data_IF_077071417632
#
_entry.id   IF_077071417632
#
_cell.length_a   1.000
_cell.length_b   1.000
_cell.length_c   1.000
_cell.angle_alpha   90.00
_cell.angle_beta   90.00
_cell.angle_gamma   90.00
#
_symmetry.space_group_name_H-M   'P 1'
#
loop_
_entity.id
_entity.type
_entity.pdbx_description
1 polymer ?
#
# COMPACT_ATOMS: atom_id res chain seq x y z
N UNK A 1 -13.96 6.61 -12.38
CA UNK A 1 -15.14 6.80 -11.38
C UNK A 1 -14.76 7.62 -11.20
N UNK A 2 -16.04 8.38 -10.53
CA UNK A 2 -16.84 9.54 -9.45
C UNK A 2 -16.73 9.07 -8.14
N UNK A 3 -16.32 9.78 -7.35
CA UNK A 3 -16.14 9.37 -5.96
C UNK A 3 -17.42 10.79 -5.42
N UNK A 4 -18.60 10.05 -4.62
CA UNK A 4 -19.25 11.01 -4.18
C UNK A 4 -19.42 11.14 -2.66
N UNK A 5 -19.16 12.15 -1.93
CA UNK A 5 -19.36 12.36 -0.29
C UNK A 5 -20.63 12.25 -0.36
N UNK A 6 -21.30 11.84 0.44
CA UNK A 6 -22.81 11.51 0.72
C UNK A 6 -23.14 12.48 1.65
N UNK A 7 -22.47 13.01 2.26
CA UNK A 7 -22.49 14.06 3.98
C UNK A 7 -22.79 15.17 2.98
N UNK A 8 -21.90 15.26 2.02
CA UNK A 8 -22.04 16.92 1.39
C UNK A 8 -23.22 16.88 -0.03
N UNK A 9 -23.73 15.50 -0.31
CA UNK A 9 -24.59 15.79 -1.81
C UNK A 9 -25.85 14.85 -0.98
N UNK A 10 -26.92 15.21 -0.55
CA UNK A 10 -28.03 15.33 -0.41
C UNK A 10 -28.69 14.03 -1.22
N UNK A 11 -28.96 14.29 -2.58
CA UNK A 11 -29.36 13.72 -4.06
C UNK A 11 -28.28 12.23 -4.03
N UNK A 12 -27.19 12.15 -3.62
CA UNK A 12 -26.53 11.35 -3.60
C UNK A 12 -26.89 10.33 -2.18
N UNK A 13 -26.79 10.94 -1.06
CA UNK A 13 -27.37 10.60 0.01
C UNK A 13 -28.78 9.79 0.01
N UNK A 14 -29.76 10.58 -0.30
CA UNK A 14 -31.10 10.37 -0.63
C UNK A 14 -30.95 8.89 -1.41
N UNK A 15 -30.63 8.93 -2.80
CA UNK A 15 -29.85 7.29 -3.95
C UNK A 15 -29.71 6.01 -2.92
N UNK A 16 -28.35 6.36 -1.93
CA UNK A 16 -28.40 5.53 -1.35
C UNK A 16 -29.03 4.83 -0.02
N UNK A 17 -29.79 5.85 0.43
CA UNK A 17 -30.92 5.30 1.20
C UNK A 17 -31.81 4.46 0.70
N UNK A 18 -32.16 4.81 -0.33
CA UNK A 18 -33.58 3.97 -1.29
C UNK A 18 -32.88 2.77 -1.49
N UNK A 19 -31.42 2.32 -2.11
CA UNK A 19 -31.03 1.15 -2.63
C UNK A 19 -30.13 0.55 -1.72
N UNK A 20 -30.29 1.07 -0.18
CA UNK A 20 -30.10 0.27 1.08
C UNK A 20 -31.27 0.27 1.77
N UNK A 21 -31.97 0.13 1.72
CA UNK A 21 -33.49 -0.02 2.39
C UNK A 21 -33.66 0.69 3.40
N UNK A 22 -33.15 1.84 2.93
CA UNK A 22 -33.44 3.08 4.24
C UNK A 22 -32.06 3.02 5.43
N UNK A 23 -30.52 2.19 4.68
CA UNK A 23 -29.75 2.29 5.52
C UNK A 23 -28.41 3.34 4.45
N UNK A 24 -27.71 4.07 5.54
CA UNK A 24 -26.55 4.59 4.57
C UNK A 24 -25.29 3.57 4.94
N UNK A 25 -25.53 3.12 3.91
CA UNK A 25 -24.33 1.96 3.68
C UNK A 25 -23.39 2.64 2.65
N UNK A 26 -22.10 2.69 3.15
CA UNK A 26 -21.12 2.83 1.97
C UNK A 26 -19.75 2.35 2.49
N UNK A 27 -18.85 1.93 1.40
CA UNK A 27 -19.57 2.24 0.36
C UNK A 27 -20.37 1.36 -0.76
N UNK A 28 -21.18 1.99 -1.16
CA UNK A 28 -22.13 1.61 -2.36
C UNK A 28 -21.50 2.01 -3.44
N UNK A 29 -21.29 1.09 -4.58
CA UNK A 29 -20.65 1.32 -5.89
C UNK A 29 -21.96 0.69 -7.15
N UNK A 30 -21.81 1.88 -7.62
CA UNK A 30 -22.82 2.07 -8.80
C UNK A 30 -22.43 1.65 -10.00
N UNK A 31 -22.15 0.38 -10.80
CA UNK A 31 -21.60 0.29 -12.50
C UNK A 31 -22.38 1.00 -13.79
N UNK A 32 -21.84 0.90 -14.49
CA UNK A 32 -22.75 2.16 -15.62
C UNK A 32 -23.71 1.05 -16.23
N UNK A 33 -23.71 -0.55 -16.09
CA UNK A 33 -24.77 -1.64 -16.07
C UNK A 33 -25.76 -1.38 -15.43
N UNK A 34 -25.96 -0.67 -14.52
CA UNK A 34 -26.74 -0.39 -13.43
C UNK A 34 -27.06 -1.70 -12.26
N UNK A 35 -25.38 -2.62 -11.94
CA UNK A 35 -25.26 -3.20 -11.29
C UNK A 35 -24.73 -2.10 -9.96
N UNK A 36 -25.59 -2.45 -8.48
CA UNK A 36 -25.18 -2.27 -7.88
C UNK A 36 -24.46 -3.08 -6.35
N UNK A 37 -22.71 -2.52 -6.00
CA UNK A 37 -22.61 -3.90 -5.23
C UNK A 37 -22.61 -2.94 -3.78
N UNK A 38 -22.90 -3.37 -2.88
CA UNK A 38 -22.51 -2.38 -1.31
C UNK A 38 -21.86 -2.97 -0.50
N UNK A 39 -21.05 -2.48 0.36
CA UNK A 39 -19.69 -2.76 0.84
C UNK A 39 -19.21 -4.02 0.19
N UNK A 40 -18.73 -4.12 -1.43
CA UNK A 40 -18.11 -5.23 -1.64
C UNK A 40 -17.05 -5.84 -1.07
N UNK A 41 -16.17 -6.58 -1.12
CA UNK A 41 -15.04 -7.29 -1.06
C UNK A 41 -14.36 -6.92 -2.06
N UNK A 42 -12.70 -6.58 -2.19
CA UNK A 42 -12.19 -6.61 -3.02
C UNK A 42 -11.78 -7.44 -3.71
N UNK A 43 -11.97 -9.08 -3.63
CA UNK A 43 -12.43 -9.79 -4.54
C UNK A 43 -14.08 -9.80 -5.25
N UNK A 44 -14.90 -9.61 -4.79
CA UNK A 44 -16.26 -9.64 -4.92
C UNK A 44 -15.67 -8.32 -6.11
N UNK A 45 -15.16 -6.88 -6.17
CA UNK A 45 -15.17 -5.58 -7.09
C UNK A 45 -14.02 -5.95 -7.73
N UNK A 46 -12.99 -7.29 -8.28
CA UNK A 46 -11.98 -7.49 -8.92
C UNK A 46 -13.02 -8.31 -9.79
N UNK A 47 -13.69 -9.21 -9.28
CA UNK A 47 -14.58 -10.11 -10.24
C UNK A 47 -15.64 -9.26 -10.87
N UNK A 48 -16.28 -8.28 -10.77
CA UNK A 48 -17.27 -7.21 -11.20
C UNK A 48 -16.22 -6.53 -12.09
N UNK A 49 -14.97 -6.00 -12.40
CA UNK A 49 -13.91 -5.34 -12.69
C UNK A 49 -13.47 -6.33 -14.06
N UNK A 50 -13.54 -7.82 -13.95
CA UNK A 50 -12.89 -9.11 -15.09
C UNK A 50 -11.46 -8.77 -14.83
N UNK A 51 -11.07 -8.46 -13.59
CA UNK A 51 -9.79 -8.70 -13.27
C UNK A 51 -9.69 -10.18 -12.12
N UNK A 52 -7.98 -10.76 -13.42
CA UNK A 52 -7.58 -11.87 -12.59
C UNK A 52 -7.70 -12.19 -11.15
N UNK A 53 -8.53 -13.49 -10.78
CA UNK A 53 -8.83 -13.81 -8.97
C UNK A 53 -8.33 -15.37 -8.99
N UNK A 54 -7.95 -15.84 -9.76
CA UNK A 54 -7.38 -17.30 -9.84
C UNK A 54 -5.86 -17.33 -10.63
N UNK A 55 -4.56 -18.10 -10.63
CA UNK A 55 -3.99 -18.21 -10.59
C UNK A 55 -4.16 -19.36 -12.03
N UNK A 56 -3.23 -19.39 -12.69
CA UNK A 56 -2.76 -20.28 -13.70
C UNK A 56 -2.51 -21.86 -13.29
N UNK A 57 -1.73 -22.08 -12.35
CA UNK A 57 -1.48 -23.51 -12.07
C UNK A 57 -1.68 -23.44 -10.46
N UNK A 58 -1.81 -24.28 -9.62
CA UNK A 58 -1.90 -24.69 -8.80
C UNK A 58 -0.32 -24.62 -7.92
N UNK A 59 1.06 -25.10 -8.46
CA UNK A 59 2.33 -25.03 -8.03
C UNK A 59 3.09 -24.23 -8.57
N UNK A 60 3.68 -23.33 -8.22
CA UNK A 60 4.55 -22.56 -8.90
C UNK A 60 6.68 -23.07 -8.51
N UNK A 61 7.37 -22.01 -8.84
CA UNK A 61 8.85 -22.10 -8.76
C UNK A 61 8.69 -21.34 -6.82
N UNK A 62 8.42 -19.65 -7.11
CA UNK A 62 8.16 -18.96 -6.32
C UNK A 62 7.05 -18.24 -6.20
N UNK A 63 6.02 -18.47 -4.79
CA UNK A 63 5.31 -17.56 -4.78
C UNK A 63 5.61 -16.12 -3.98
N UNK A 64 5.43 -14.83 -4.65
CA UNK A 64 5.43 -13.97 -4.01
C UNK A 64 4.31 -13.42 -3.26
N UNK A 65 4.84 -13.40 -2.16
CA UNK A 65 3.49 -12.26 -1.15
C UNK A 65 3.98 -10.70 -0.80
N UNK A 66 3.12 -9.85 -1.30
CA UNK A 66 2.54 -8.43 -1.37
C UNK A 66 3.02 -7.56 -3.20
N UNK A 67 2.98 -7.01 -3.68
CA UNK A 67 2.71 -6.84 -4.55
C UNK A 67 3.45 -5.09 -4.94
N UNK A 68 4.11 -4.83 -3.78
CA UNK A 68 4.70 -3.47 -3.73
C UNK A 68 6.29 -3.54 -4.65
N UNK A 69 7.21 -2.34 -4.67
CA UNK A 69 8.42 -2.89 -5.95
C UNK A 69 9.12 -3.66 -4.81
N UNK A 70 8.93 -3.93 -3.62
CA UNK A 70 10.12 -5.00 -3.34
C UNK A 70 9.67 -6.66 -4.43
N UNK A 71 8.49 -6.66 -4.18
CA UNK A 71 7.83 -7.86 -4.78
C UNK A 71 7.88 -8.11 -5.76
N UNK A 72 7.44 -6.90 -6.57
CA UNK A 72 7.58 -6.70 -8.10
C UNK A 72 8.94 -6.88 -8.76
N UNK A 73 10.00 -6.44 -8.42
CA UNK A 73 11.38 -6.65 -8.79
C UNK A 73 11.95 -7.97 -8.66
N UNK A 74 11.06 -8.28 -7.06
CA UNK A 74 11.99 -9.87 -7.30
C UNK A 74 11.16 -11.08 -8.16
N UNK A 75 10.12 -11.09 -8.29
CA UNK A 75 8.95 -11.49 -9.37
C UNK A 75 9.71 -11.11 -10.72
N UNK A 76 10.03 -9.89 -10.90
CA UNK A 76 10.87 -9.81 -12.35
C UNK A 76 11.84 -10.81 -12.59
N UNK A 77 12.99 -10.93 -11.39
CA UNK A 77 14.11 -11.82 -11.52
C UNK A 77 13.81 -13.16 -11.76
N UNK A 78 13.08 -13.58 -10.72
CA UNK A 78 12.49 -14.98 -10.49
C UNK A 78 12.30 -15.55 -12.15
N UNK A 79 11.13 -14.60 -12.52
CA UNK A 79 10.88 -14.62 -13.78
C UNK A 79 11.09 -14.71 -14.79
N UNK A 80 12.32 -14.10 -15.19
CA UNK A 80 13.74 -14.15 -15.98
C UNK A 80 14.16 -15.13 -16.13
N UNK A 81 14.56 -15.76 -15.05
CA UNK A 81 15.60 -16.75 -14.78
C UNK A 81 14.69 -18.21 -14.89
N UNK A 82 13.87 -18.20 -15.83
CA UNK A 82 12.99 -18.79 -16.23
C UNK A 82 12.20 -19.92 -14.97
N UNK A 83 11.59 -18.81 -14.20
CA UNK A 83 11.23 -19.72 -12.75
C UNK A 83 9.32 -19.34 -13.14
N UNK A 84 8.87 -20.57 -12.32
CA UNK A 84 7.46 -20.41 -12.66
C UNK A 84 7.00 -19.17 -11.62
N UNK A 85 6.25 -18.03 -11.66
CA UNK A 85 6.59 -16.53 -10.57
C UNK A 85 5.08 -16.16 -10.38
N UNK A 86 4.43 -16.63 -8.78
CA UNK A 86 3.10 -15.57 -8.97
C UNK A 86 3.52 -14.84 -7.64
N UNK A 87 2.79 -13.21 -8.20
CA UNK A 87 2.47 -12.64 -7.03
C UNK A 87 1.40 -12.24 -6.86
N UNK A 88 0.73 -12.48 -5.31
CA UNK A 88 -0.62 -12.63 -4.90
C UNK A 88 -0.58 -10.88 -4.09
N UNK A 89 -1.07 -10.09 -4.24
CA UNK A 89 -1.69 -8.70 -3.90
C UNK A 89 -2.89 -9.13 -3.06
N UNK A 90 -3.23 -8.20 -1.93
CA UNK A 90 -4.47 -8.20 -1.66
C UNK A 90 -5.09 -6.66 -1.88
N UNK A 91 -4.48 -5.75 -2.30
CA UNK A 91 -5.06 -4.90 -3.18
C UNK A 91 -4.43 -4.11 -4.51
N UNK A 92 -4.14 -3.30 -4.68
CA UNK A 92 -3.85 -2.80 -6.00
C UNK A 92 -2.23 -3.20 -5.80
N UNK A 93 -1.89 -3.00 -7.08
CA UNK A 93 -0.16 -3.07 -7.31
C UNK A 93 0.54 -2.20 -6.71
N UNK A 94 2.02 -1.86 -6.22
CA UNK A 94 2.61 -0.83 -6.03
C UNK A 94 2.38 -0.17 -4.24
N UNK A 95 1.84 -1.42 -3.84
CA UNK A 95 1.80 -1.16 -2.35
C UNK A 95 1.63 0.34 -2.02
N UNK A 96 2.56 0.87 -0.85
CA UNK A 96 2.38 2.11 -0.64
C UNK A 96 2.65 3.06 -1.26
N UNK A 97 3.64 2.73 -2.31
CA UNK A 97 4.47 3.62 -3.35
C UNK A 97 3.33 4.03 -4.59
N UNK A 98 2.44 2.96 -4.31
CA UNK A 98 1.64 3.17 -5.40
C UNK A 98 0.26 4.87 -4.98
N UNK A 99 0.12 4.91 -3.78
CA UNK A 99 -0.82 6.55 -3.82
C UNK A 99 0.69 7.53 -3.67
N UNK A 100 1.59 6.84 -3.75
CA UNK A 100 2.44 8.48 -3.60
C UNK A 100 2.03 9.54 -4.77
N UNK A 101 1.79 10.69 -4.83
CA UNK A 101 1.72 11.54 -5.87
C UNK A 101 3.23 11.58 -6.67
N UNK A 102 4.26 12.06 -5.78
CA UNK A 102 5.45 11.83 -7.01
C UNK A 102 6.97 11.44 -5.74
N UNK A 103 7.63 10.84 -6.56
CA UNK A 103 8.93 9.99 -6.02
C UNK A 103 9.76 10.77 -6.67
N UNK A 104 10.83 10.94 -6.03
CA UNK A 104 12.40 11.52 -6.12
C UNK A 104 13.23 11.17 -6.37
N UNK A 105 13.26 9.76 -5.11
CA UNK A 105 14.15 9.30 -4.55
C UNK A 105 14.40 8.26 -5.04
N UNK A 106 13.97 7.91 -6.17
CA UNK A 106 14.01 6.65 -6.62
C UNK A 106 14.89 6.37 -8.25
N UNK A 107 16.42 5.50 -8.01
CA UNK A 107 17.52 6.22 -9.41
C UNK A 107 16.80 5.48 -10.57
N UNK A 108 17.15 6.62 -11.63
CA UNK A 108 16.88 6.31 -12.79
C UNK A 108 15.95 7.31 -13.24
N UNK A 109 14.91 8.27 -12.81
CA UNK A 109 13.77 8.63 -12.88
C UNK A 109 14.25 10.83 -12.33
N UNK A 110 15.34 10.98 -13.29
CA UNK A 110 15.78 12.42 -12.75
C UNK A 110 14.58 13.46 -12.69
N UNK A 111 13.61 13.52 -13.03
CA UNK A 111 12.30 14.58 -13.29
C UNK A 111 11.39 13.75 -11.98
N UNK A 112 11.82 12.28 -11.13
CA UNK A 112 10.63 12.27 -10.28
C UNK A 112 9.74 11.19 -11.55
N UNK A 113 8.90 10.64 -10.61
CA UNK A 113 7.77 9.65 -11.41
C UNK A 113 6.39 9.85 -10.35
N UNK A 114 5.42 9.67 -10.71
CA UNK A 114 4.27 9.55 -9.55
C UNK A 114 4.76 7.91 -9.38
N UNK A 115 3.85 7.81 -8.11
CA UNK A 115 3.89 6.17 -7.68
C UNK A 115 2.92 4.86 -8.41
N UNK A 116 2.06 5.73 -8.82
CA UNK A 116 1.02 4.77 -9.31
C UNK A 116 1.32 4.71 -11.25
N UNK A 117 2.36 5.45 -12.07
CA UNK A 117 3.17 5.21 -12.98
C UNK A 117 4.30 4.07 -12.71
N UNK A 118 5.28 4.28 -11.77
CA UNK A 118 6.03 3.68 -11.43
C UNK A 118 5.40 2.63 -11.20
N UNK A 119 4.68 1.84 -9.99
CA UNK A 119 4.03 0.83 -10.21
C UNK A 119 3.45 -0.08 -11.43
N UNK A 120 3.38 0.44 -12.06
CA UNK A 120 2.54 0.16 -13.44
C UNK A 120 3.74 0.00 -14.38
N UNK A 121 4.56 0.52 -14.39
CA UNK A 121 5.98 0.02 -15.00
C UNK A 121 6.82 -1.26 -14.74
N UNK A 122 6.60 -1.16 -12.81
CA UNK A 122 7.40 -2.67 -12.44
C UNK A 122 6.47 -3.48 -12.64
N UNK A 123 5.28 -3.67 -12.67
CA UNK A 123 3.98 -5.08 -13.37
C UNK A 123 4.14 -5.42 -14.81
N UNK A 124 4.57 -4.14 -15.66
CA UNK A 124 4.17 -4.55 -16.84
C UNK A 124 5.71 -5.56 -17.01
N UNK A 125 6.83 -4.75 -16.63
CA UNK A 125 8.28 -4.90 -16.54
C UNK A 125 8.07 -6.97 -15.91
N UNK A 126 7.61 -6.77 -14.78
CA UNK A 126 7.48 -8.82 -13.95
C UNK A 126 6.80 -8.96 -15.15
N UNK A 127 5.25 -9.24 -15.63
CA UNK A 127 4.45 -9.87 -16.43
C UNK A 127 5.08 -9.79 -17.92
N UNK A 128 5.83 -8.92 -18.56
CA UNK A 128 6.32 -9.36 -19.52
C UNK A 128 7.92 -10.55 -19.52
N UNK A 129 8.27 -10.55 -18.30
CA UNK A 129 9.12 -11.80 -18.13
C UNK A 129 8.62 -13.11 -17.44
N UNK A 130 7.00 -12.98 -17.41
CA UNK A 130 6.30 -14.18 -17.41
C UNK A 130 5.81 -14.33 -16.02
N UNK A 131 5.90 -13.04 -14.77
CA UNK A 131 5.53 -13.67 -13.47
C UNK A 131 3.70 -13.36 -13.42
N UNK A 132 3.13 -14.00 -12.93
CA UNK A 132 1.41 -13.87 -12.69
C UNK A 132 1.33 -13.30 -11.96
N UNK A 133 0.37 -12.03 -12.12
CA UNK A 133 0.10 -11.56 -10.67
C UNK A 133 -1.37 -11.41 -10.55
N UNK A 134 -1.72 -11.89 -9.11
CA UNK A 134 -3.16 -11.96 -8.90
C UNK A 134 -3.18 -10.43 -7.77
N UNK A 135 -4.33 -9.87 -8.08
CA UNK A 135 -5.01 -8.65 -7.30
C UNK A 135 -6.07 -8.56 -6.83
N UNK A 136 -6.32 -8.14 -5.56
CA UNK A 136 -7.65 -7.98 -4.40
C UNK A 136 -8.01 -9.21 -4.14
N UNK A 137 -6.44 -10.51 -4.29
CA UNK A 137 -6.69 -11.64 -3.13
C UNK A 137 -5.26 -11.68 -1.89
N UNK A 138 -6.06 -11.55 -0.89
CA UNK A 138 -5.62 -11.81 0.50
C UNK A 138 -4.80 -13.12 0.48
N UNK A 139 -3.63 -13.38 1.01
CA UNK A 139 -2.86 -14.64 1.84
C UNK A 139 -3.04 -14.52 3.38
N UNK A 140 -3.89 -15.15 3.12
CA UNK A 140 -4.65 -15.80 4.85
C UNK A 140 -3.14 -16.63 5.52
N UNK A 141 -2.72 -17.50 5.32
CA UNK A 141 -2.25 -18.56 5.94
C UNK A 141 -0.68 -18.78 5.38
N UNK A 142 0.06 -19.58 5.68
CA UNK A 142 1.20 -19.97 4.93
C UNK A 142 1.76 -21.75 5.80
N UNK A 143 1.67 -22.28 5.32
CA UNK A 143 1.67 -23.77 6.05
C UNK A 143 2.34 -25.01 5.61
N UNK A 144 3.69 -25.15 6.06
CA UNK A 144 4.58 -25.99 5.41
C UNK A 144 4.58 -27.58 5.46
N UNK A 145 4.18 -27.92 3.88
CA UNK A 145 3.74 -28.85 3.47
C UNK A 145 5.20 -29.94 2.48
N UNK A 146 5.32 -30.56 3.23
CA UNK A 146 6.56 -31.28 2.49
C UNK A 146 6.37 -32.08 1.25
N UNK A 147 6.99 -31.88 -0.10
CA UNK A 147 8.37 -31.14 0.50
C UNK A 147 8.00 -29.70 -0.16
N UNK A 148 6.99 -29.09 -0.33
CA UNK A 148 6.26 -27.64 -0.78
C UNK A 148 5.86 -27.40 0.16
N UNK A 149 5.47 -25.38 0.14
CA UNK A 149 5.20 -24.88 0.97
C UNK A 149 3.69 -24.58 0.21
N UNK A 150 2.65 -24.64 1.29
CA UNK A 150 1.19 -24.24 1.00
C UNK A 150 0.90 -22.82 1.02
N UNK A 151 0.29 -22.06 0.03
CA UNK A 151 -0.37 -20.76 0.47
C UNK A 151 -1.60 -20.74 -0.30
N UNK A 152 -2.23 -20.35 1.52
CA UNK A 152 -4.10 -20.39 1.55
C UNK A 152 -4.58 -18.69 1.47
N UNK A 153 -5.41 -18.47 0.22
CA UNK A 153 -6.27 -17.69 0.56
C UNK A 153 -7.19 -16.95 1.30
N UNK A 154 -7.87 -15.78 1.49
CA UNK A 154 -9.06 -15.67 2.00
C UNK A 154 -10.40 -16.56 1.14
N UNK A 155 -10.01 -16.43 0.07
CA UNK A 155 -11.32 -17.01 -0.76
C UNK A 155 -11.32 -18.91 -0.84
N UNK A 156 -10.17 -19.04 -0.39
CA UNK A 156 -9.77 -20.48 -0.08
C UNK A 156 -9.22 -21.53 -0.92
N UNK A 157 -8.96 -20.27 -1.74
CA UNK A 157 -7.49 -20.79 -2.89
C UNK A 157 -6.56 -21.78 -2.14
N UNK A 158 -6.02 -22.81 -2.90
CA UNK A 158 -4.80 -23.42 -2.40
C UNK A 158 -3.44 -23.27 -3.30
N UNK A 159 -2.00 -22.50 -3.06
CA UNK A 159 -1.38 -22.87 -4.05
C UNK A 159 -0.20 -23.54 -3.41
N UNK A 160 0.96 -24.24 -3.91
CA UNK A 160 2.23 -24.87 -3.92
C UNK A 160 2.77 -23.73 -4.26
N UNK A 161 4.24 -24.01 -3.27
CA UNK A 161 5.16 -23.48 -3.74
C UNK A 161 6.63 -24.00 -3.45
N UNK A 162 7.59 -23.84 -4.14
CA UNK A 162 9.12 -24.62 -3.64
C UNK A 162 9.65 -23.36 -2.75
N UNK A 163 9.62 -22.38 -2.92
CA UNK A 163 9.74 -21.08 -2.70
C UNK A 163 8.87 -19.99 -2.03
N UNK A 164 8.78 -19.02 -0.80
CA UNK A 164 8.10 -18.18 -0.41
C UNK A 164 8.80 -16.86 -0.28
N UNK A 165 8.50 -16.11 -1.30
CA UNK A 165 9.15 -14.65 -0.94
C UNK A 165 8.17 -13.99 0.01
N UNK A 166 8.39 -13.26 1.18
CA UNK A 166 7.74 -12.09 1.86
C UNK A 166 7.65 -10.48 1.33
N UNK A 167 7.36 -10.11 1.02
CA UNK A 167 6.93 -8.61 0.09
C UNK A 167 6.08 -8.11 0.72
N UNK A 168 5.10 -8.41 2.37
CA UNK A 168 4.14 -7.74 2.62
C UNK A 168 4.70 -6.22 2.78
N UNK A 169 5.55 -5.58 3.16
CA UNK A 169 5.82 -4.15 3.39
C UNK A 169 5.48 -3.77 4.99
N UNK A 170 5.28 -2.80 4.75
CA UNK A 170 4.85 -2.31 6.19
C UNK A 170 3.79 -1.13 6.57
N UNK A 171 2.95 -1.17 7.65
CA UNK A 171 2.33 -0.35 7.89
C UNK A 171 2.52 1.19 8.57
N UNK A 172 2.29 2.15 8.71
CA UNK A 172 2.71 3.56 9.62
C UNK A 172 1.44 3.43 10.61
N UNK A 173 1.73 3.49 11.72
CA UNK A 173 1.39 3.43 12.63
C UNK A 173 0.49 5.19 13.02
N UNK A 174 -0.61 5.25 12.91
CA UNK A 174 -1.22 6.36 12.80
C UNK A 174 -1.51 7.10 14.49
N UNK A 175 -2.35 8.83 14.06
CA UNK A 175 -2.13 9.00 15.24
C UNK A 175 -3.44 9.02 15.91
N UNK A 176 -4.48 8.52 15.27
CA UNK A 176 -6.09 8.14 15.11
C UNK A 176 -6.67 9.61 15.85
N UNK A 177 -6.08 11.03 14.86
CA UNK A 177 -6.54 12.10 15.69
C UNK A 177 -7.31 12.90 14.36
N UNK A 178 -8.36 13.90 15.12
CA UNK A 178 -9.26 14.31 14.23
C UNK A 178 -8.25 15.11 12.88
N UNK A 179 -8.66 14.76 11.15
CA UNK A 179 -8.63 15.66 10.47
C UNK A 179 -6.82 15.09 9.64
N UNK A 180 -6.63 13.60 10.06
CA UNK A 180 -5.14 13.08 10.31
C UNK A 180 -5.43 12.43 8.42
N UNK A 181 -6.58 11.68 8.30
CA UNK A 181 -7.14 11.09 7.30
C UNK A 181 -6.91 11.78 6.07
N UNK A 182 -7.77 12.79 6.16
CA UNK A 182 -7.92 13.97 5.27
C UNK A 182 -6.33 14.68 4.42
N UNK A 183 -5.42 15.12 5.79
CA UNK A 183 -4.40 16.22 5.53
C UNK A 183 -3.31 14.79 5.17
N UNK A 184 -3.48 13.47 4.84
CA UNK A 184 -2.67 12.42 4.45
C UNK A 184 -1.62 12.81 3.25
N UNK A 185 -0.73 12.71 3.09
CA UNK A 185 0.32 13.27 1.54
C UNK A 185 -0.12 14.98 1.20
N UNK A 186 -0.67 15.57 2.57
CA UNK A 186 -0.49 17.15 2.05
C UNK A 186 0.19 17.54 3.02
N UNK A 187 -0.41 17.41 4.12
CA UNK A 187 0.44 18.33 5.72
C UNK A 187 0.87 17.49 6.77
N UNK A 188 0.08 15.83 6.37
CA UNK A 188 0.72 14.64 7.10
C UNK A 188 1.16 13.43 6.52
N UNK A 189 2.92 12.84 7.03
CA UNK A 189 4.21 12.41 6.11
C UNK A 189 4.34 11.13 6.99
N UNK A 190 4.87 10.27 6.58
CA UNK A 190 5.51 9.02 7.26
C UNK A 190 6.96 9.04 7.36
N UNK A 191 7.43 9.58 6.11
CA UNK A 191 8.75 9.37 5.45
C UNK A 191 9.45 10.61 5.32
N UNK A 192 10.44 11.57 6.29
CA UNK A 192 11.40 12.32 6.38
C UNK A 192 12.44 12.94 5.07
N UNK A 193 12.40 11.24 4.60
CA UNK A 193 13.73 11.59 3.48
C UNK A 193 13.04 11.40 2.11
N UNK A 194 11.66 11.04 1.54
CA UNK A 194 10.32 11.57 1.00
C UNK A 194 10.12 13.04 -0.03
N UNK A 195 9.51 13.23 1.80
CA UNK A 195 8.65 14.59 1.53
C UNK A 195 9.44 15.61 2.37
N UNK A 196 10.62 15.67 3.05
CA UNK A 196 11.34 16.63 4.17
C UNK A 196 11.50 17.79 2.94
N UNK A 197 12.28 17.67 1.61
CA UNK A 197 12.47 18.68 0.75
C UNK A 197 11.33 19.33 0.71
N UNK A 198 10.14 19.15 0.31
CA UNK A 198 8.97 20.17 -0.05
C UNK A 198 8.53 20.88 1.43
N UNK A 199 9.32 20.66 2.72
CA UNK A 199 9.00 21.71 3.24
C UNK A 199 10.20 22.72 4.15
N UNK A 200 10.62 22.96 2.81
CA UNK A 200 12.10 24.01 3.17
C UNK A 200 11.73 25.48 3.47
N UNK A 201 11.99 25.60 4.88
CA UNK A 201 11.85 26.80 5.48
C UNK A 201 10.31 26.82 6.04
N UNK A 202 9.72 25.54 6.52
CA UNK A 202 8.98 25.37 6.96
C UNK A 202 8.82 25.28 8.72
N UNK A 203 8.15 25.10 9.42
CA UNK A 203 7.92 24.32 10.66
C UNK A 203 7.86 23.19 10.76
N UNK A 204 8.05 22.44 11.35
CA UNK A 204 7.28 21.15 10.92
C UNK A 204 7.44 20.19 12.54
N UNK A 205 6.43 19.77 12.70
CA UNK A 205 6.54 18.92 13.93
C UNK A 205 6.50 17.03 13.63
N UNK A 206 7.33 16.69 14.27
CA UNK A 206 8.01 14.79 14.71
C UNK A 206 7.24 14.51 15.54
N UNK A 207 6.41 13.31 15.60
CA UNK A 207 5.83 13.04 16.16
C UNK A 207 6.09 11.62 16.77
N UNK A 208 6.15 11.37 17.88
CA UNK A 208 7.44 9.72 18.41
C UNK A 208 8.85 10.44 18.72
N UNK A 209 8.94 10.05 19.79
CA UNK A 209 10.60 10.34 20.46
C UNK A 209 10.76 8.96 20.44
N UNK A 210 11.00 7.97 20.07
CA UNK A 210 11.97 6.93 19.41
C UNK A 210 13.14 7.51 18.42
N UNK A 211 13.97 6.55 18.32
CA UNK A 211 15.05 6.07 17.48
C UNK A 211 14.64 6.86 15.58
N UNK A 212 13.60 6.28 15.12
CA UNK A 212 12.95 6.95 13.80
C UNK A 212 12.77 8.35 14.00
N UNK A 213 12.30 8.70 14.92
CA UNK A 213 11.24 9.83 15.19
C UNK A 213 12.70 10.99 15.68
N UNK A 214 13.81 10.43 16.24
CA UNK A 214 14.80 12.02 16.46
C UNK A 214 15.86 11.64 14.59
N UNK A 215 16.55 10.21 14.31
CA UNK A 215 16.69 10.24 13.32
C UNK A 215 16.24 10.91 11.88
N UNK A 216 15.21 11.00 11.59
CA UNK A 216 13.91 11.70 11.15
C UNK A 216 13.94 12.85 10.97
N UNK A 217 13.89 13.64 12.85
CA UNK A 217 14.11 15.01 13.24
C UNK A 217 15.32 15.71 12.66
N UNK A 218 16.40 14.82 12.97
CA UNK A 218 17.49 15.73 12.50
C UNK A 218 17.60 15.72 10.92
N UNK A 219 16.89 14.90 10.34
CA UNK A 219 17.67 14.82 9.09
C UNK A 219 16.45 15.63 8.32
N UNK A 220 15.52 16.40 9.05
CA UNK A 220 14.73 17.54 8.51
C UNK A 220 15.28 18.61 8.65
N UNK A 221 16.10 18.86 9.71
CA UNK A 221 17.18 20.16 10.27
C UNK A 221 17.74 20.79 9.22
N UNK A 222 17.96 19.71 7.97
CA UNK A 222 18.66 20.19 6.66
C UNK A 222 17.72 21.27 6.02
N UNK A 223 16.55 21.19 6.23
CA UNK A 223 15.72 21.95 5.01
C UNK A 223 14.52 22.85 6.12
N UNK A 224 14.21 22.65 7.05
CA UNK A 224 13.42 23.21 8.28
C UNK A 224 13.63 24.22 8.59
N UNK A 225 12.62 25.08 8.65
CA UNK A 225 13.32 26.43 9.66
C UNK A 225 13.21 26.17 11.20
N UNK A 226 12.76 25.17 11.80
CA UNK A 226 12.19 24.42 12.98
C UNK A 226 11.84 23.18 12.72
N UNK A 227 12.24 22.59 13.08
CA UNK A 227 11.95 20.89 13.88
C UNK A 227 11.27 20.76 15.60
N UNK A 228 10.24 20.79 16.17
CA UNK A 228 9.83 19.97 17.48
C UNK A 228 9.39 18.32 17.10
N UNK A 229 9.93 17.92 18.18
CA UNK A 229 9.62 16.24 18.14
C UNK A 229 8.71 16.39 19.40
N UNK A 230 7.93 15.70 19.64
CA UNK A 230 6.46 15.62 21.07
C UNK A 230 6.42 14.13 20.99
N UNK A 231 6.68 13.56 21.96
CA UNK A 231 6.27 12.30 22.59
C UNK A 231 5.40 12.34 23.91
N UNK A 232 4.26 11.66 23.54
CA UNK A 232 3.25 11.11 24.77
C UNK A 232 3.56 11.01 26.16
N UNK A 233 4.66 9.36 25.66
CA UNK A 233 5.64 9.28 27.07
C UNK A 233 6.08 9.94 27.95
N UNK A 234 6.69 10.48 29.58
CA UNK A 234 6.81 11.24 29.94
C UNK A 234 8.49 11.21 29.41
N UNK A 235 9.22 10.38 29.09
CA UNK A 235 10.60 10.22 28.47
C UNK A 235 10.47 10.06 27.54
N UNK A 236 11.72 10.30 26.46
CA UNK A 236 12.13 9.68 24.97
C UNK A 236 12.58 8.45 25.33
N UNK A 237 11.95 7.65 23.94
CA UNK A 237 13.16 6.33 24.17
C UNK A 237 14.28 5.81 23.11
N UNK A 238 14.67 7.41 22.44
CA UNK A 238 15.55 7.53 21.88
C UNK A 238 16.71 7.31 22.17
N UNK A 239 18.13 6.70 21.73
CA UNK A 239 19.34 6.21 22.36
C UNK A 239 19.49 7.48 22.82
N UNK A 240 20.37 7.52 23.93
CA UNK A 240 21.55 8.64 24.01
C UNK A 240 22.23 9.35 23.44
N UNK A 241 22.89 8.94 22.48
CA UNK A 241 23.65 9.13 21.19
C UNK A 241 22.78 10.54 20.10
N UNK A 242 21.41 9.83 20.17
CA UNK A 242 20.25 10.76 19.23
C UNK A 242 19.86 11.86 19.88
N UNK A 243 19.84 11.89 21.58
CA UNK A 243 19.14 12.52 21.84
C UNK A 243 20.61 14.21 22.13
N UNK A 244 21.49 13.26 22.49
CA UNK A 244 22.93 14.62 22.50
C UNK A 244 23.68 15.22 21.44
N UNK A 245 22.40 14.83 20.01
CA UNK A 245 22.49 15.35 18.76
C UNK A 245 21.91 16.82 18.48
N UNK A 246 20.83 16.44 19.66
CA UNK A 246 19.53 17.84 19.29
C UNK A 246 19.47 18.62 20.09
#
# INVERSE_FOLDING_TARGET
YVNIDIEQDPAAMAYVEQVNHGKRIVPTIIFPDGEILIEPSNAQLAAKLGMRTQAKRKVYDVIVIGGGPAGLTSAMYTAREGMDTLVIEKGGMGGQVGGTQRMENFPGFDEGISGAEFSDRLTRQATRFGAEVLQATEVHRIFPQKPDLCVYTEEGTEYGAHAILMATGARYRRLNVPGEEYLLGSSVHFCATCDGAFYKGKKILVVGGGNSGFEEGIFLTKFARQVDIVEFLPQVKASKVLQDTV
#
